data_IF_245260430204
#
_entry.id   IF_245260430204
#
_cell.length_a   1.000
_cell.length_b   1.000
_cell.length_c   1.000
_cell.angle_alpha   90.00
_cell.angle_beta   90.00
_cell.angle_gamma   90.00
#
_symmetry.space_group_name_H-M   'P 1'
#
loop_
_entity.id
_entity.type
_entity.pdbx_description
1 polymer ?
#
# COMPACT_ATOMS: atom_id res chain seq x y z
N UNK A 1 19.41 -16.02 -18.76
CA UNK A 1 18.50 -14.94 -19.00
C UNK A 1 19.03 -13.76 -18.79
N UNK A 2 18.72 -12.93 -19.47
CA UNK A 2 19.06 -11.68 -19.86
C UNK A 2 18.34 -11.02 -18.34
N UNK A 3 19.27 -10.18 -17.37
CA UNK A 3 17.93 -9.64 -16.57
C UNK A 3 18.05 -10.80 -14.98
N UNK A 4 18.29 -11.76 -15.24
CA UNK A 4 17.90 -12.71 -14.28
C UNK A 4 18.84 -12.04 -12.84
N UNK A 5 19.99 -11.76 -12.44
CA UNK A 5 20.40 -10.48 -11.62
C UNK A 5 19.19 -9.93 -10.64
N UNK A 6 18.59 -8.73 -11.55
CA UNK A 6 17.47 -7.83 -11.24
C UNK A 6 16.60 -8.80 -10.96
N UNK A 7 16.00 -9.69 -11.46
CA UNK A 7 14.77 -10.19 -11.14
C UNK A 7 14.95 -11.32 -9.83
N UNK A 8 16.49 -11.43 -9.21
CA UNK A 8 16.58 -12.35 -8.24
C UNK A 8 16.31 -11.22 -7.21
N UNK A 9 16.88 -10.09 -7.47
CA UNK A 9 16.81 -8.98 -6.19
C UNK A 9 15.18 -8.67 -5.85
N UNK A 10 14.49 -8.76 -7.31
CA UNK A 10 13.08 -8.58 -6.94
C UNK A 10 12.37 -9.32 -5.99
N UNK A 11 12.73 -10.61 -6.59
CA UNK A 11 12.20 -11.73 -5.56
C UNK A 11 12.47 -11.76 -4.58
N UNK A 12 13.64 -11.71 -4.01
CA UNK A 12 14.28 -11.08 -2.67
C UNK A 12 13.72 -10.55 -1.81
N UNK A 13 13.11 -9.55 -2.65
CA UNK A 13 13.02 -8.26 -1.83
C UNK A 13 13.94 -7.67 -0.98
N UNK A 14 14.84 -7.25 -1.28
CA UNK A 14 16.15 -6.83 -1.05
C UNK A 14 16.04 -5.37 -1.45
N UNK A 15 15.92 -4.73 -2.57
CA UNK A 15 15.58 -3.26 -2.79
C UNK A 15 14.88 -2.78 -2.04
N UNK A 16 15.27 -1.68 -2.27
CA UNK A 16 14.58 -0.50 -1.53
C UNK A 16 13.13 0.05 -2.35
N UNK A 17 12.30 0.75 -2.04
CA UNK A 17 11.45 1.32 -2.95
C UNK A 17 12.31 2.31 -3.80
N UNK A 18 12.90 3.19 -3.11
CA UNK A 18 13.86 4.09 -4.19
C UNK A 18 14.74 3.53 -5.45
N UNK A 19 14.91 2.32 -5.14
CA UNK A 19 15.83 1.22 -6.19
C UNK A 19 14.93 0.48 -7.34
N UNK A 20 14.12 -0.19 -6.47
CA UNK A 20 12.72 -0.18 -7.22
C UNK A 20 12.26 0.71 -8.25
N UNK A 21 11.96 1.96 -8.34
CA UNK A 21 11.56 2.81 -9.27
C UNK A 21 12.71 3.20 -9.79
N UNK A 22 14.30 3.12 -9.35
CA UNK A 22 15.19 3.36 -10.78
C UNK A 22 14.94 2.54 -11.33
N UNK A 23 15.27 1.04 -11.09
CA UNK A 23 15.08 -0.17 -11.72
C UNK A 23 13.84 -0.19 -12.89
N UNK A 24 12.72 0.33 -12.58
CA UNK A 24 11.58 0.32 -13.25
C UNK A 24 11.84 1.40 -14.75
N UNK A 25 12.25 2.52 -14.11
CA UNK A 25 12.65 3.62 -15.13
C UNK A 25 13.57 3.15 -15.86
N UNK A 26 14.52 2.65 -15.57
CA UNK A 26 16.15 2.05 -16.61
C UNK A 26 15.06 0.64 -17.21
N UNK A 27 14.62 -0.16 -17.13
CA UNK A 27 13.62 -1.05 -17.72
C UNK A 27 13.08 -0.30 -18.69
N UNK A 28 12.24 0.32 -18.04
CA UNK A 28 11.22 0.83 -19.46
C UNK A 28 12.03 1.78 -20.40
N UNK A 29 13.03 2.25 -19.86
CA UNK A 29 14.15 3.05 -21.20
C UNK A 29 15.02 2.47 -21.99
N UNK A 30 14.90 1.15 -21.47
CA UNK A 30 15.82 0.16 -21.84
C UNK A 30 14.27 -0.82 -22.91
N UNK A 31 13.14 -0.83 -22.81
CA UNK A 31 12.22 -1.37 -23.36
C UNK A 31 11.86 -0.82 -24.29
N UNK A 32 11.97 0.66 -24.79
CA UNK A 32 11.32 1.33 -25.54
C UNK A 32 12.95 1.69 -26.29
N UNK A 33 13.74 1.41 -25.82
CA UNK A 33 15.07 1.31 -26.69
C UNK A 33 14.91 -0.20 -27.85
N UNK A 34 14.11 -0.50 -27.74
CA UNK A 34 13.96 -2.24 -28.44
C UNK A 34 14.25 -3.39 -27.77
N UNK A 35 14.94 -3.45 -26.42
CA UNK A 35 15.02 -4.28 -25.58
C UNK A 35 14.05 -5.26 -24.95
N UNK A 36 12.80 -6.08 -25.63
CA UNK A 36 11.99 -6.23 -25.68
C UNK A 36 12.44 -7.45 -23.85
N UNK A 37 13.43 -7.92 -23.62
CA UNK A 37 13.40 -8.83 -22.70
C UNK A 37 13.33 -8.09 -21.15
N UNK A 38 13.80 -6.48 -21.03
CA UNK A 38 13.64 -5.72 -20.02
C UNK A 38 12.21 -5.63 -19.72
N UNK A 39 11.01 -5.96 -20.55
CA UNK A 39 9.80 -6.12 -19.86
C UNK A 39 9.61 -7.44 -18.64
N UNK A 40 10.42 -8.64 -18.48
CA UNK A 40 10.32 -9.14 -17.21
C UNK A 40 10.60 -8.30 -16.06
N UNK A 41 11.41 -7.69 -16.61
CA UNK A 41 11.20 -6.60 -15.16
C UNK A 41 10.61 -5.59 -14.49
N UNK A 42 9.72 -4.69 -16.02
CA UNK A 42 8.72 -4.25 -15.59
C UNK A 42 7.26 -5.68 -15.36
N UNK A 43 7.38 -6.70 -15.81
CA UNK A 43 6.08 -7.22 -15.50
C UNK A 43 6.29 -8.03 -13.87
N UNK A 44 8.04 -7.82 -12.88
CA UNK A 44 7.92 -8.45 -11.74
C UNK A 44 7.72 -7.28 -10.89
N UNK A 45 7.91 -6.06 -10.89
CA UNK A 45 8.24 -4.93 -9.92
C UNK A 45 6.35 -5.07 -8.74
N UNK A 46 5.19 -5.03 -9.86
CA UNK A 46 4.00 -5.43 -9.80
C UNK A 46 3.70 -6.12 -8.48
N UNK A 47 4.45 -7.30 -8.08
CA UNK A 47 4.30 -8.16 -7.24
C UNK A 47 5.86 -8.59 -6.11
N UNK A 48 6.23 -7.02 -6.36
CA UNK A 48 7.78 -6.93 -5.74
C UNK A 48 7.91 -6.21 -4.42
N UNK A 49 8.16 -7.07 -3.39
CA UNK A 49 8.36 -6.41 -1.94
C UNK A 49 9.32 -5.56 -1.70
N UNK A 50 9.13 -4.28 -1.08
CA UNK A 50 10.85 -3.51 -1.14
C UNK A 50 10.96 -3.80 0.47
N UNK A 51 12.40 -3.81 0.53
CA UNK A 51 13.59 -3.67 1.81
C UNK A 51 12.96 -3.32 2.82
N UNK A 52 12.50 -1.96 2.62
CA UNK A 52 12.14 -1.22 3.72
C UNK A 52 10.54 -1.38 3.65
N UNK A 53 10.48 -1.10 5.15
CA UNK A 53 9.26 -1.06 5.37
C UNK A 53 7.90 -0.20 6.34
N UNK A 54 6.79 0.07 5.60
CA UNK A 54 5.99 0.95 6.20
C UNK A 54 4.28 0.43 5.80
N UNK A 55 3.64 1.03 6.82
CA UNK A 55 2.46 0.72 6.73
C UNK A 55 1.78 1.93 6.24
N UNK A 56 0.39 1.20 5.12
CA UNK A 56 -0.56 2.67 4.98
C UNK A 56 -1.87 2.47 5.59
N UNK A 57 -1.77 3.72 6.49
CA UNK A 57 -3.21 3.55 7.06
C UNK A 57 -4.14 4.51 5.95
N UNK A 58 -5.27 3.41 5.49
CA UNK A 58 -6.16 4.12 4.31
C UNK A 58 -7.17 4.27 4.83
N UNK A 59 -7.83 5.67 4.77
CA UNK A 59 -9.13 6.15 4.67
C UNK A 59 -9.91 5.54 3.58
N UNK A 60 -11.54 4.85 3.99
CA UNK A 60 -12.52 4.07 3.25
C UNK A 60 -13.89 4.86 3.39
N UNK A 61 -13.72 5.80 3.75
CA UNK A 61 -14.56 6.66 3.75
C UNK A 61 -14.77 8.46 3.10
N UNK A 62 -15.43 8.29 2.10
CA UNK A 62 -14.77 9.83 1.34
C UNK A 62 -16.00 10.29 1.58
N UNK A 63 -15.61 11.65 1.55
CA UNK A 63 -16.18 13.23 2.00
C UNK A 63 -16.19 12.86 3.37
N UNK A 64 -15.96 12.01 4.33
CA UNK A 64 -15.33 11.42 5.64
C UNK A 64 -17.14 11.02 6.24
N UNK A 65 -17.63 10.60 5.21
CA UNK A 65 -19.39 9.97 5.58
C UNK A 65 -19.50 8.40 5.48
N UNK A 66 -19.65 7.88 6.71
CA UNK A 66 -20.19 6.48 6.58
C UNK A 66 -20.77 5.68 5.90
N UNK A 67 -21.84 6.27 5.24
CA UNK A 67 -22.93 6.34 4.57
C UNK A 67 -21.72 5.57 3.19
N UNK A 68 -21.04 6.52 2.79
CA UNK A 68 -19.99 5.97 1.63
C UNK A 68 -18.94 4.88 1.88
N UNK A 69 -18.83 4.55 2.85
CA UNK A 69 -17.92 3.42 2.99
C UNK A 69 -17.81 2.34 1.94
N UNK A 70 -16.53 2.50 1.40
CA UNK A 70 -15.89 1.30 0.29
C UNK A 70 -14.97 0.57 1.39
N UNK A 71 -14.66 0.52 2.29
CA UNK A 71 -14.31 -1.25 3.22
C UNK A 71 -14.46 -2.67 2.81
N UNK A 72 -16.17 -2.16 3.25
CA UNK A 72 -17.27 -3.62 2.96
C UNK A 72 -16.49 -4.23 1.41
N UNK A 73 -17.33 -3.30 0.26
CA UNK A 73 -16.67 -3.92 -1.08
C UNK A 73 -15.16 -4.59 -1.47
N UNK A 74 -14.62 -3.57 -0.44
CA UNK A 74 -13.02 -3.79 -0.67
C UNK A 74 -12.93 -4.78 -0.43
N UNK A 75 -12.87 -5.57 0.94
CA UNK A 75 -12.86 -6.85 1.47
C UNK A 75 -12.91 -7.81 0.56
N UNK A 76 -14.89 -7.50 0.33
CA UNK A 76 -15.76 -8.68 0.01
C UNK A 76 -14.41 -9.10 -2.08
N UNK A 77 -14.38 -7.90 -2.44
CA UNK A 77 -13.45 -8.12 -3.39
C UNK A 77 -12.00 -8.81 -4.02
N UNK A 78 -11.43 -8.60 -2.56
CA UNK A 78 -9.92 -8.57 -2.16
C UNK A 78 -8.73 -7.63 -3.22
N UNK A 79 -9.98 -6.05 -2.91
CA UNK A 79 -8.92 -4.73 -3.57
C UNK A 79 -8.80 -3.49 -2.18
N UNK A 80 -8.14 -2.89 -2.96
CA UNK A 80 -8.24 -1.39 -2.42
C UNK A 80 -7.97 -0.64 -3.42
N UNK A 81 -8.64 0.58 -3.14
CA UNK A 81 -8.84 1.81 -4.59
C UNK A 81 -8.73 2.96 -3.92
N UNK A 82 -7.99 4.08 -4.86
CA UNK A 82 -7.91 5.13 -4.41
C UNK A 82 -8.21 6.50 -6.03
N UNK A 83 -9.28 6.47 -5.47
CA UNK A 83 -10.09 7.29 -6.77
C UNK A 83 -9.81 8.62 -6.70
N UNK A 84 -9.52 9.40 -5.48
CA UNK A 84 -9.68 11.01 -5.08
C UNK A 84 -8.48 11.78 -5.72
N UNK A 85 -8.51 11.90 -6.99
CA UNK A 85 -7.06 12.38 -7.29
C UNK A 85 -6.95 14.03 -7.31
N UNK A 86 -7.79 14.95 -6.70
CA UNK A 86 -7.36 16.14 -6.52
C UNK A 86 -5.89 16.61 -5.88
N UNK A 87 -5.70 15.34 -4.95
CA UNK A 87 -4.48 15.95 -3.80
C UNK A 87 -3.42 15.30 -4.19
N UNK A 88 -2.49 16.05 -4.88
CA UNK A 88 -1.24 15.40 -5.57
C UNK A 88 -0.45 14.50 -4.57
N UNK A 89 -0.10 14.82 -2.96
CA UNK A 89 0.75 14.96 -2.18
C UNK A 89 -0.14 13.33 -1.49
N UNK A 90 -1.52 12.96 -1.39
CA UNK A 90 -2.32 11.64 -1.37
C UNK A 90 -1.66 10.56 -3.16
N UNK A 91 -1.88 11.31 -3.75
CA UNK A 91 -1.70 10.39 -4.89
C UNK A 91 -0.03 10.46 -5.03
N UNK A 92 0.97 10.95 -4.51
CA UNK A 92 2.13 10.19 -4.77
C UNK A 92 2.49 9.51 -3.38
N UNK A 93 1.56 9.51 -2.43
CA UNK A 93 1.83 8.68 -1.64
C UNK A 93 1.39 7.22 -2.17
N UNK A 94 0.18 7.36 -2.23
CA UNK A 94 -0.50 5.79 -2.81
C UNK A 94 0.05 5.32 -3.91
N UNK A 95 0.92 6.43 -4.81
CA UNK A 95 2.13 5.16 -5.65
C UNK A 95 3.57 4.44 -4.96
N UNK A 96 3.74 5.30 -3.59
CA UNK A 96 4.72 4.12 -3.09
C UNK A 96 4.66 3.20 -2.40
N UNK A 97 2.88 2.41 -2.82
CA UNK A 97 2.38 1.29 -2.37
C UNK A 97 3.00 0.61 -3.18
N UNK A 98 3.39 -0.33 -2.48
CA UNK A 98 3.97 -1.64 -3.04
C UNK A 98 3.59 -3.17 -3.15
N UNK A 99 3.71 -4.31 -3.17
CA UNK A 99 3.11 -5.58 -2.76
C UNK A 99 3.87 -5.82 -1.51
N UNK A 100 3.15 -6.55 -0.62
CA UNK A 100 3.58 -7.06 0.48
C UNK A 100 3.72 -5.98 1.65
N UNK A 101 3.54 -4.54 1.14
CA UNK A 101 2.59 -3.52 2.29
C UNK A 101 1.46 -4.15 2.77
N UNK A 102 1.57 -3.79 4.54
CA UNK A 102 0.64 -3.94 4.91
C UNK A 102 -0.94 -2.89 4.60
N UNK A 103 -1.99 -3.00 4.64
CA UNK A 103 -2.49 -1.88 4.61
C UNK A 103 -3.61 -2.02 5.77
N UNK A 104 -3.93 -0.66 6.73
CA UNK A 104 -4.56 -0.85 7.65
C UNK A 104 -6.01 0.38 7.43
N UNK A 105 -6.76 -0.24 7.34
CA UNK A 105 -8.43 0.55 7.19
C UNK A 105 -8.16 1.77 8.60
N UNK A 106 -9.21 2.59 8.48
CA UNK A 106 -9.00 4.00 9.73
C UNK A 106 -9.94 4.59 9.04
N UNK A 107 -10.25 4.95 10.13
CA UNK A 107 -11.20 6.24 10.24
C UNK A 107 -11.00 7.18 11.93
N UNK A 108 -10.90 8.36 11.19
CA UNK A 108 -10.38 9.40 12.53
C UNK A 108 -12.09 9.40 13.26
N UNK A 109 -11.92 9.14 14.98
CA UNK A 109 -12.74 9.08 16.00
C UNK A 109 -12.52 10.64 16.77
N UNK A 110 -11.56 10.94 17.33
CA UNK A 110 -11.44 12.07 17.98
C UNK A 110 -10.76 13.05 17.43
N UNK A 111 -10.77 14.38 16.76
CA UNK A 111 -10.49 15.08 15.66
C UNK A 111 -8.48 15.13 16.25
N UNK A 112 -7.95 15.31 15.71
CA UNK A 112 -6.48 15.35 15.82
C UNK A 112 -6.06 14.42 17.24
N UNK A 113 -6.69 13.52 17.82
CA UNK A 113 -6.00 12.74 18.76
C UNK A 113 -6.10 10.63 18.44
N UNK A 114 -7.14 10.36 18.20
CA UNK A 114 -7.69 8.96 18.17
C UNK A 114 -8.16 8.47 16.63
N UNK A 115 -7.63 7.15 15.84
CA UNK A 115 -8.51 6.65 14.71
C UNK A 115 -8.94 5.49 15.40
N UNK A 116 -9.58 4.50 14.81
CA UNK A 116 -10.88 3.47 15.27
C UNK A 116 -9.71 2.98 13.59
N UNK A 117 -9.74 1.49 13.63
CA UNK A 117 -8.67 1.05 12.77
C UNK A 117 -10.28 -0.69 12.44
N UNK A 118 -10.63 -0.44 11.10
CA UNK A 118 -11.48 -1.51 10.58
C UNK A 118 -11.43 -2.49 9.73
N UNK A 119 -9.70 -2.91 9.51
CA UNK A 119 -9.42 -3.93 9.38
C UNK A 119 -7.89 -4.05 8.81
N UNK A 120 -7.57 -4.78 8.17
CA UNK A 120 -5.86 -4.76 7.59
C UNK A 120 -5.80 -5.75 6.72
N UNK A 121 -4.98 -5.84 5.81
CA UNK A 121 -4.89 -6.62 4.56
C UNK A 121 -3.18 -6.81 4.19
N UNK A 122 -2.75 -7.44 3.42
CA UNK A 122 -1.09 -7.35 2.55
C UNK A 122 -1.59 -7.32 1.17
N UNK A 123 -0.96 -6.20 1.14
CA UNK A 123 -1.13 -5.81 -1.07
C UNK A 123 -0.22 -7.16 -1.41
N UNK A 124 -0.98 -7.59 -2.49
CA UNK A 124 -0.54 -8.91 -3.06
C UNK A 124 0.02 -8.51 -4.59
N UNK A 125 -0.83 -7.43 -4.84
CA UNK A 125 -0.14 -7.07 -6.54
C UNK A 125 -0.51 -5.68 -6.65
N UNK A 126 0.60 -5.19 -7.09
CA UNK A 126 0.05 -3.77 -8.12
C UNK A 126 -1.00 -4.10 -9.48
N UNK A 127 -2.15 -3.03 -9.52
CA UNK A 127 -2.89 -3.33 -10.63
C UNK A 127 -3.72 -1.70 -11.23
N UNK A 128 -3.77 -1.98 -12.41
CA UNK A 128 -4.39 -0.63 -13.14
C UNK A 128 -5.67 -1.27 -13.70
N UNK A 129 -6.56 -0.27 -13.98
CA UNK A 129 -7.59 -0.52 -14.20
C UNK A 129 -7.45 0.15 -16.16
N UNK A 130 -8.85 -0.23 -17.05
CA UNK A 130 -9.16 0.21 -18.11
C UNK A 130 -8.93 1.70 -18.15
N UNK A 131 -9.01 2.78 -17.32
CA UNK A 131 -9.10 3.93 -17.00
C UNK A 131 -7.22 4.58 -16.78
N UNK A 132 -6.31 3.44 -16.68
CA UNK A 132 -4.78 3.46 -16.27
C UNK A 132 -5.27 3.86 -14.39
N UNK A 133 -6.29 3.82 -14.08
CA UNK A 133 -6.11 4.10 -12.14
C UNK A 133 -5.64 2.84 -11.78
N UNK A 134 -4.54 3.20 -10.57
CA UNK A 134 -3.98 2.09 -9.88
C UNK A 134 -4.95 2.12 -8.94
N UNK A 135 -4.80 0.38 -8.70
CA UNK A 135 -5.69 -0.18 -7.24
C UNK A 135 -4.47 -1.22 -6.84
N UNK A 136 -4.98 -1.57 -5.88
CA UNK A 136 -4.15 -3.01 -5.33
C UNK A 136 -5.19 -4.34 -5.39
N UNK A 137 -4.51 -5.32 -5.52
CA UNK A 137 -4.91 -6.82 -5.05
C UNK A 137 -4.41 -7.07 -3.57
N UNK A 138 -5.67 -7.37 -2.51
CA UNK A 138 -5.10 -7.52 -0.99
C UNK A 138 -5.86 -8.59 -0.61
N UNK A 139 -4.90 -9.25 0.29
CA UNK A 139 -5.40 -10.52 0.94
C UNK A 139 -5.71 -9.82 1.66
N UNK A 140 -6.97 -9.56 2.60
CA UNK A 140 -7.46 -8.96 3.74
C UNK A 140 -7.88 -10.21 4.90
N UNK A 141 -6.85 -9.68 5.86
CA UNK A 141 -7.80 -10.57 6.99
C UNK A 141 -8.57 -10.78 7.50
N UNK A 142 -9.31 -11.93 7.97
CA UNK A 142 -10.59 -12.38 8.99
C UNK A 142 -10.41 -11.58 10.45
N UNK A 143 -11.48 -10.44 10.06
CA UNK A 143 -11.11 -9.55 11.55
C UNK A 143 -12.77 -9.46 11.79
N UNK A 144 -13.03 -9.54 12.98
CA UNK A 144 -14.71 -9.62 13.97
C UNK A 144 -13.98 -8.39 14.95
N UNK A 145 -13.41 -7.42 14.98
CA UNK A 145 -12.85 -6.51 15.64
C UNK A 145 -12.21 -5.55 15.14
N UNK A 146 -12.64 -4.40 15.92
CA UNK A 146 -12.32 -3.40 15.99
C UNK A 146 -11.57 -2.47 17.32
N UNK A 147 -10.68 -1.26 16.47
CA UNK A 147 -9.38 -1.19 17.95
C UNK A 147 -9.82 0.67 17.62
N UNK A 148 -9.66 1.12 19.27
CA UNK A 148 -9.15 2.39 18.59
C UNK A 148 -7.65 3.08 19.30
N UNK A 149 -7.21 3.54 18.61
CA UNK A 149 -5.66 3.68 18.76
C UNK A 149 -5.18 5.09 18.52
N UNK A 150 -4.00 6.06 18.88
CA UNK A 150 -3.34 7.10 18.37
C UNK A 150 -3.72 7.44 17.13
N UNK A 151 -3.89 8.64 16.92
CA UNK A 151 -3.45 9.51 15.37
C UNK A 151 -2.65 9.61 14.23
N UNK A 152 -1.64 9.53 15.48
CA UNK A 152 0.09 9.18 15.04
C UNK A 152 0.17 10.22 13.46
N UNK A 153 -0.75 10.98 13.29
CA UNK A 153 -0.81 12.28 12.01
C UNK A 153 -1.46 11.44 11.28
N UNK A 154 -1.99 10.75 11.22
CA UNK A 154 -2.84 10.08 10.12
C UNK A 154 -4.00 10.67 9.68
N UNK A 155 -4.08 11.93 8.93
CA UNK A 155 -5.02 13.08 8.89
C UNK A 155 -5.44 13.14 7.59
N UNK A 156 -4.94 12.18 6.78
CA UNK A 156 -5.70 12.20 5.26
C UNK A 156 -6.19 10.70 5.36
N UNK A 157 -6.47 10.40 3.91
CA UNK A 157 -7.28 9.09 3.08
C UNK A 157 -5.96 8.18 2.91
N UNK A 158 -4.82 9.08 2.63
CA UNK A 158 -3.73 8.43 2.04
C UNK A 158 -2.63 8.55 3.21
N UNK A 159 -2.19 7.64 4.11
CA UNK A 159 -0.97 7.62 5.35
C UNK A 159 0.10 7.16 5.12
N UNK A 160 1.34 7.30 4.81
CA UNK A 160 1.83 6.02 4.93
C UNK A 160 2.97 6.62 6.28
N UNK A 161 3.13 5.44 7.10
CA UNK A 161 4.11 5.36 7.97
C UNK A 161 5.19 4.77 8.19
N UNK A 162 6.35 4.66 8.31
CA UNK A 162 7.86 4.05 8.49
C UNK A 162 7.32 3.46 9.68
N UNK A 163 7.81 2.15 9.95
CA UNK A 163 7.87 1.18 10.74
C UNK A 163 8.20 1.68 11.94
N UNK A 164 9.13 2.55 11.94
CA UNK A 164 9.48 2.38 13.13
C UNK A 164 8.66 4.06 13.90
N UNK A 165 8.01 4.70 13.19
CA UNK A 165 7.34 5.55 14.03
C UNK A 165 6.16 4.90 14.50
N UNK A 166 5.47 3.63 13.55
CA UNK A 166 4.52 3.04 14.23
C UNK A 166 4.61 2.48 15.67
N UNK A 167 6.09 1.98 15.62
CA UNK A 167 6.73 0.83 16.71
C UNK A 167 6.47 2.00 17.97
N UNK A 168 6.98 3.23 18.22
CA UNK A 168 6.92 3.94 18.70
C UNK A 168 5.86 4.52 19.42
N UNK A 169 4.74 4.82 18.21
CA UNK A 169 3.33 5.30 18.66
C UNK A 169 2.20 4.19 18.85
N UNK A 170 2.06 3.36 18.35
CA UNK A 170 1.41 2.00 18.51
C UNK A 170 1.26 1.53 19.81
N UNK A 171 -0.07 1.37 20.62
CA UNK A 171 -0.15 0.68 21.63
C UNK A 171 0.35 -1.00 21.73
N UNK A 172 0.25 -2.25 22.41
CA UNK A 172 0.44 -3.06 22.23
C UNK A 172 -1.07 -4.02 21.64
N UNK A 173 -1.91 -3.55 21.99
CA UNK A 173 -3.20 -3.80 21.56
C UNK A 173 -3.50 -4.20 19.71
N UNK A 174 -2.63 -3.13 19.36
CA UNK A 174 -2.30 -2.78 17.93
C UNK A 174 -1.49 -4.09 17.42
N UNK A 175 -0.91 -4.52 17.98
CA UNK A 175 -0.37 -5.63 17.34
C UNK A 175 -0.81 -6.78 17.64
N UNK A 176 -1.00 -7.27 18.59
CA UNK A 176 -2.45 -7.95 19.11
C UNK A 176 -3.67 -8.58 17.83
N UNK A 177 -3.99 -7.00 17.51
CA UNK A 177 -4.82 -7.04 16.71
C UNK A 177 -4.64 -7.67 15.29
N UNK A 178 -2.87 -7.19 14.90
CA UNK A 178 -2.46 -7.38 13.62
C UNK A 178 -2.34 -8.77 14.05
N UNK A 179 -2.65 -9.61 14.91
CA UNK A 179 -1.97 -11.20 15.19
C UNK A 179 -0.20 -11.55 14.68
N UNK A 180 0.19 -10.22 15.06
CA UNK A 180 1.93 -10.52 15.68
C UNK A 180 2.10 -10.22 16.85
#
# INVERSE_FOLDING_TARGET
MKYQNQLDQLKSGSLTRAQMTTLQENALRIFNKGDKDAKLILDAIPYSKPADTSILFMGFCPEADFSNRLDIFWKENGICRFDYLESKVQVNRWYEVCAGDLIVLKKREQFGKTMKLHGFGRVTKICHDDENVRYFEVNWAVQSREIEVPLMGCNSTVDIKPMKMVEQEMPEAFWHWLNL
#
